data_IF_955043250291
#
_entry.id   IF_955043250291
#
_cell.length_a   1.000
_cell.length_b   1.000
_cell.length_c   1.000
_cell.angle_alpha   90.00
_cell.angle_beta   90.00
_cell.angle_gamma   90.00
#
_symmetry.space_group_name_H-M   'P 1'
#
loop_
_entity.id
_entity.type
_entity.pdbx_description
1 polymer ?
#
# COMPACT_ATOMS: atom_id res chain seq x y z
N UNK A 1 9.77 13.27 -3.61
CA UNK A 1 8.81 12.67 -4.20
C UNK A 1 7.69 13.62 -3.08
N UNK A 2 6.86 14.58 -3.83
CA UNK A 2 5.72 15.35 -3.34
C UNK A 2 5.32 14.79 -1.33
N UNK A 3 5.17 13.66 -0.89
CA UNK A 3 4.54 13.17 -0.13
C UNK A 3 6.00 13.55 1.17
N UNK A 4 6.76 13.10 0.51
CA UNK A 4 8.36 13.20 1.57
C UNK A 4 8.51 14.81 1.67
N UNK A 5 8.00 15.56 0.80
CA UNK A 5 8.26 17.33 1.04
C UNK A 5 7.27 17.22 2.40
N UNK A 6 5.79 17.02 1.64
CA UNK A 6 4.70 17.45 2.86
C UNK A 6 5.11 16.97 4.13
N UNK A 7 5.53 15.55 4.14
CA UNK A 7 5.87 15.09 5.98
C UNK A 7 7.19 15.99 6.57
N UNK A 8 7.83 16.54 5.31
CA UNK A 8 8.81 17.26 6.00
C UNK A 8 8.55 18.66 6.74
N UNK A 9 7.58 19.23 5.65
CA UNK A 9 7.24 20.30 6.37
C UNK A 9 6.29 20.17 7.25
N UNK A 10 5.29 19.52 7.12
CA UNK A 10 4.44 19.13 8.62
C UNK A 10 5.32 18.92 9.64
N UNK A 11 5.99 17.99 9.67
CA UNK A 11 7.19 17.71 10.68
C UNK A 11 7.97 19.15 11.21
N UNK A 12 8.53 19.54 10.57
CA UNK A 12 9.08 21.09 11.11
C UNK A 12 8.24 21.93 11.45
N UNK A 13 6.78 22.53 11.01
CA UNK A 13 5.53 22.84 11.59
C UNK A 13 5.36 22.37 12.66
N UNK A 14 5.33 20.89 13.10
CA UNK A 14 5.20 20.32 14.51
C UNK A 14 6.33 20.76 15.58
N UNK A 15 7.49 20.90 14.94
CA UNK A 15 8.90 20.83 15.59
C UNK A 15 9.16 21.93 16.66
N UNK A 16 8.86 22.98 15.72
CA UNK A 16 8.63 24.43 16.34
C UNK A 16 8.03 24.59 17.62
N UNK A 17 6.62 23.92 18.00
CA UNK A 17 5.84 23.87 18.65
C UNK A 17 7.05 23.44 20.03
N UNK A 18 7.65 22.53 19.77
CA UNK A 18 8.86 22.31 20.75
C UNK A 18 9.54 22.96 21.39
N UNK A 19 10.44 24.14 20.93
CA UNK A 19 10.98 25.25 20.88
C UNK A 19 11.33 26.24 22.00
N UNK A 20 9.73 26.22 22.06
CA UNK A 20 8.89 27.28 22.66
C UNK A 20 8.78 26.82 24.32
N UNK A 21 9.33 27.32 25.33
CA UNK A 21 8.65 27.37 26.70
C UNK A 21 7.67 27.01 27.65
N UNK A 22 6.63 28.02 26.64
CA UNK A 22 5.32 27.69 26.61
C UNK A 22 4.50 28.38 24.93
N UNK A 23 3.43 26.93 25.29
CA UNK A 23 3.07 26.71 24.12
C UNK A 23 1.53 28.04 24.02
N UNK A 24 1.35 28.98 23.27
CA UNK A 24 0.09 29.85 23.79
C UNK A 24 -1.00 29.30 22.17
N UNK A 25 -2.19 29.95 22.03
CA UNK A 25 -2.35 30.33 21.35
C UNK A 25 -2.31 30.62 19.89
N UNK A 26 -1.13 31.68 20.15
CA UNK A 26 -0.60 32.76 18.48
C UNK A 26 0.48 31.23 18.26
N UNK A 27 1.20 30.52 18.56
CA UNK A 27 2.19 29.69 18.81
C UNK A 27 1.56 28.50 17.87
N UNK A 28 -0.12 28.18 18.02
CA UNK A 28 -0.62 27.46 17.52
C UNK A 28 -1.51 27.82 15.89
N UNK A 29 -1.50 29.22 16.00
CA UNK A 29 -1.64 29.57 15.15
C UNK A 29 -0.52 29.72 13.76
N UNK A 30 0.76 30.07 13.95
CA UNK A 30 1.97 30.11 13.14
C UNK A 30 1.80 28.30 12.76
N UNK A 31 1.64 27.68 14.04
CA UNK A 31 1.99 25.79 13.19
C UNK A 31 0.81 26.02 12.19
N UNK A 32 -0.38 26.32 12.39
CA UNK A 32 -1.31 25.32 11.45
C UNK A 32 -1.39 26.33 10.47
N UNK A 33 -0.57 27.67 10.29
CA UNK A 33 -1.08 28.24 9.30
C UNK A 33 0.20 27.55 8.30
N UNK A 34 1.45 27.15 9.13
CA UNK A 34 2.69 26.06 7.86
C UNK A 34 2.23 24.54 7.19
N UNK A 35 1.35 24.21 8.33
CA UNK A 35 0.37 23.09 7.99
C UNK A 35 -0.44 22.99 6.61
N UNK A 36 -0.99 24.03 6.98
CA UNK A 36 -2.47 24.01 5.50
C UNK A 36 -1.29 25.00 4.53
N UNK A 37 -0.52 26.08 4.62
CA UNK A 37 0.25 25.80 3.28
C UNK A 37 0.92 24.44 2.83
N UNK A 38 1.76 24.03 3.45
CA UNK A 38 2.35 22.86 3.32
C UNK A 38 1.34 21.93 2.03
N UNK A 39 -0.59 21.92 2.79
CA UNK A 39 -1.31 20.57 2.61
C UNK A 39 -2.01 21.26 1.19
N UNK A 40 -1.64 22.90 1.10
CA UNK A 40 -2.02 23.76 -0.02
C UNK A 40 -1.39 23.25 -1.17
N UNK A 41 0.00 23.58 -1.01
CA UNK A 41 1.11 23.60 -1.89
C UNK A 41 1.16 22.17 -2.48
N UNK A 42 0.55 21.06 -1.96
CA UNK A 42 0.61 19.78 -1.92
C UNK A 42 -0.62 19.54 -2.69
N UNK A 43 -1.61 20.51 -3.61
CA UNK A 43 -2.73 20.02 -4.10
C UNK A 43 -4.16 19.22 -3.18
N UNK A 44 -3.96 19.82 -1.75
CA UNK A 44 -5.03 19.07 -1.35
C UNK A 44 -6.06 20.55 -1.14
N UNK A 45 -7.40 20.22 -1.42
CA UNK A 45 -8.41 21.01 -1.62
C UNK A 45 -8.61 22.41 -0.42
N UNK A 46 -8.88 23.19 -1.14
CA UNK A 46 -8.99 24.31 -0.09
C UNK A 46 -9.75 24.47 1.61
N UNK A 47 -10.72 24.12 1.07
CA UNK A 47 -12.03 24.06 1.82
C UNK A 47 -11.83 22.97 2.99
N UNK A 48 -10.88 21.49 2.28
CA UNK A 48 -10.60 20.46 3.25
C UNK A 48 -9.38 21.22 4.53
N UNK A 49 -8.16 21.68 3.93
CA UNK A 49 -7.27 22.41 4.70
C UNK A 49 -8.17 23.69 5.24
N UNK A 50 -9.39 24.35 5.27
CA UNK A 50 -9.54 25.11 6.20
C UNK A 50 -10.55 24.48 7.47
N UNK A 51 -11.48 23.34 7.21
CA UNK A 51 -12.14 22.84 7.75
C UNK A 51 -11.40 22.04 8.92
N UNK A 52 -10.12 21.76 8.73
CA UNK A 52 -8.86 20.73 9.48
C UNK A 52 -8.38 21.45 10.31
N UNK A 53 -8.48 22.86 10.22
CA UNK A 53 -7.36 24.27 10.77
C UNK A 53 -8.69 24.39 11.66
N UNK A 54 -9.90 25.15 11.38
CA UNK A 54 -11.32 24.89 12.52
C UNK A 54 -11.35 24.35 13.30
N UNK A 55 -11.28 23.02 12.74
CA UNK A 55 -11.84 21.88 13.56
C UNK A 55 -10.79 21.66 14.20
N UNK A 56 -9.40 22.46 14.47
CA UNK A 56 -8.21 21.72 15.25
C UNK A 56 -8.68 22.99 16.15
N UNK A 57 -8.30 23.95 15.98
CA UNK A 57 -8.63 25.38 16.74
C UNK A 57 -9.55 25.05 17.93
N UNK A 58 -11.01 24.21 17.54
CA UNK A 58 -12.04 23.82 18.47
C UNK A 58 -11.89 22.98 19.18
N UNK A 59 -10.76 22.07 19.22
CA UNK A 59 -10.46 21.23 20.14
C UNK A 59 -9.94 20.96 20.66
N UNK A 60 -8.78 22.18 20.87
CA UNK A 60 -8.10 23.27 21.66
C UNK A 60 -8.35 23.72 22.56
N UNK A 61 -8.70 23.52 24.22
CA UNK A 61 -8.70 24.30 25.01
C UNK A 61 -7.32 24.48 26.40
N UNK A 62 -6.48 25.90 25.82
CA UNK A 62 -5.22 25.82 26.32
C UNK A 62 -5.67 26.16 28.14
N UNK A 63 -6.89 26.11 28.68
CA UNK A 63 -6.85 26.64 30.39
C UNK A 63 -7.33 25.21 31.01
N UNK A 64 -7.63 23.62 29.88
CA UNK A 64 -8.16 22.89 30.79
C UNK A 64 -6.73 21.34 30.80
N UNK A 65 -5.53 22.31 30.23
CA UNK A 65 -4.32 21.49 29.64
C UNK A 65 -3.32 21.54 30.58
N UNK A 66 -3.26 21.07 31.52
CA UNK A 66 -2.03 21.43 32.51
C UNK A 66 -0.73 20.58 32.24
N UNK A 67 0.36 21.19 32.31
CA UNK A 67 1.29 21.34 31.88
C UNK A 67 1.66 20.86 30.23
N UNK A 68 3.06 21.97 29.89
CA UNK A 68 3.57 22.24 28.31
C UNK A 68 3.92 20.99 27.66
N UNK A 69 4.50 19.80 28.31
CA UNK A 69 4.49 18.76 27.20
C UNK A 69 3.08 17.68 27.16
N UNK A 70 2.05 17.94 27.84
CA UNK A 70 1.29 17.57 27.63
C UNK A 70 0.39 18.28 26.38
N UNK A 71 0.85 19.40 26.53
CA UNK A 71 0.10 20.52 25.77
C UNK A 71 0.51 20.09 23.98
N UNK A 72 1.87 20.12 23.57
CA UNK A 72 2.49 19.44 22.49
C UNK A 72 1.67 18.32 22.19
N UNK A 73 1.92 17.06 23.15
CA UNK A 73 1.00 15.60 22.57
C UNK A 73 0.32 16.00 22.47
N UNK A 74 -1.00 16.76 23.16
CA UNK A 74 -2.33 16.94 22.88
C UNK A 74 -2.69 17.41 21.43
N UNK A 75 -1.74 18.41 21.51
CA UNK A 75 -2.11 19.61 19.97
C UNK A 75 -1.20 18.45 18.65
N UNK A 76 -0.25 17.56 19.18
CA UNK A 76 -0.13 16.91 17.43
C UNK A 76 -0.74 15.73 17.31
N UNK A 77 -1.95 14.92 18.62
CA UNK A 77 -3.00 13.88 18.57
C UNK A 77 -4.12 14.79 18.12
N UNK A 78 -4.56 15.72 18.10
CA UNK A 78 -5.84 16.43 17.71
C UNK A 78 -5.32 16.68 15.57
N UNK A 79 -4.09 17.25 15.64
CA UNK A 79 -3.80 17.42 13.94
C UNK A 79 -3.58 15.90 13.60
N UNK A 80 -3.73 15.00 13.98
CA UNK A 80 -2.92 13.70 13.50
C UNK A 80 -4.42 13.02 13.27
N UNK A 81 -5.75 12.87 14.24
CA UNK A 81 -6.67 12.58 14.24
C UNK A 81 -7.26 13.68 12.81
N UNK A 82 -7.52 14.84 12.85
CA UNK A 82 -8.38 15.48 11.86
C UNK A 82 -7.36 15.12 10.68
N UNK A 83 -6.12 14.73 10.25
CA UNK A 83 -5.41 14.78 9.32
C UNK A 83 -6.17 12.78 9.00
N UNK A 84 -6.35 12.45 9.74
CA UNK A 84 -6.76 11.01 9.72
C UNK A 84 -8.05 11.06 8.82
N UNK A 85 -9.31 11.94 9.70
CA UNK A 85 -10.21 11.92 8.97
C UNK A 85 -10.42 12.58 7.49
N UNK A 86 -9.22 13.16 7.14
CA UNK A 86 -9.31 13.59 5.61
C UNK A 86 -9.14 12.19 4.87
N UNK A 87 -8.58 11.52 4.87
CA UNK A 87 -7.84 10.35 4.12
C UNK A 87 -8.77 8.56 4.71
N UNK A 88 -9.64 8.52 5.66
CA UNK A 88 -10.62 7.31 6.22
C UNK A 88 -11.84 8.13 6.62
N UNK A 89 -12.46 7.58 5.50
CA UNK A 89 -14.02 7.63 5.61
C UNK A 89 -14.81 6.72 6.71
N UNK A 90 -14.12 6.35 7.31
CA UNK A 90 -14.33 5.08 8.39
C UNK A 90 -15.64 3.71 7.83
N UNK A 91 -15.15 3.66 6.34
CA UNK A 91 -15.71 2.47 5.51
C UNK A 91 -15.12 1.52 5.83
N UNK A 92 -15.65 0.04 5.31
CA UNK A 92 -14.56 -1.06 5.38
C UNK A 92 -14.58 -1.31 3.94
N UNK A 93 -13.19 -1.35 3.79
CA UNK A 93 -12.81 -1.49 2.24
C UNK A 93 -13.75 -3.03 1.23
N UNK A 94 -13.64 -3.00 0.67
CA UNK A 94 -14.40 -4.15 -0.07
C UNK A 94 -13.34 -5.10 -0.32
N UNK A 95 -13.24 -6.51 -0.16
CA UNK A 95 -12.16 -7.63 0.39
C UNK A 95 -12.99 -8.68 -0.62
N UNK A 96 -11.90 -8.85 -1.55
CA UNK A 96 -12.18 -10.60 -2.85
C UNK A 96 -12.41 -11.45 -1.96
N UNK A 97 -13.17 -12.67 -2.42
CA UNK A 97 -13.62 -13.53 -1.81
C UNK A 97 -12.95 -14.72 -2.94
N UNK A 98 -12.35 -15.74 -2.21
CA UNK A 98 -11.29 -16.59 -2.85
C UNK A 98 -12.67 -17.58 -3.50
N UNK A 99 -12.25 -17.86 -4.46
CA UNK A 99 -12.96 -19.10 -5.06
C UNK A 99 -14.60 -18.68 -5.68
N UNK A 100 -14.27 -17.39 -5.76
CA UNK A 100 -15.22 -16.45 -6.14
C UNK A 100 -14.73 -15.81 -7.49
N UNK A 101 -15.67 -15.16 -8.45
CA UNK A 101 -15.31 -14.28 -9.18
C UNK A 101 -15.11 -12.66 -8.45
N UNK A 102 -14.07 -11.89 -8.87
CA UNK A 102 -13.88 -10.70 -8.22
C UNK A 102 -13.78 -9.70 -9.45
N UNK A 103 -14.73 -8.91 -10.04
CA UNK A 103 -14.76 -7.89 -10.87
C UNK A 103 -14.39 -6.85 -10.46
N UNK A 104 -13.50 -6.33 -11.06
CA UNK A 104 -12.99 -4.82 -10.47
C UNK A 104 -12.56 -3.96 -11.92
N UNK A 105 -13.85 -2.94 -11.88
CA UNK A 105 -13.49 -1.77 -12.96
C UNK A 105 -12.68 -0.87 -12.42
N UNK A 106 -11.54 -0.10 -13.51
CA UNK A 106 -11.03 0.97 -13.20
C UNK A 106 -11.87 2.24 -13.77
N UNK A 107 -12.31 3.25 -13.39
CA UNK A 107 -12.46 4.20 -14.10
C UNK A 107 -11.74 5.54 -12.96
N UNK A 108 -11.79 6.91 -14.31
CA UNK A 108 -10.99 7.93 -13.53
C UNK A 108 -10.22 8.96 -14.49
N UNK A 109 -9.94 10.08 -14.07
CA UNK A 109 -9.28 10.94 -15.62
C UNK A 109 -8.35 10.45 -16.55
N UNK A 110 -8.53 10.68 -17.96
CA UNK A 110 -7.16 10.72 -18.54
C UNK A 110 -5.94 10.95 -17.52
N UNK A 111 -4.71 10.13 -18.00
CA UNK A 111 -3.56 10.01 -17.38
C UNK A 111 -3.39 9.83 -15.63
N UNK A 112 -4.50 9.68 -15.03
CA UNK A 112 -4.22 8.95 -13.57
C UNK A 112 -3.55 7.97 -13.17
N UNK A 113 -3.12 7.19 -14.51
CA UNK A 113 -2.03 5.82 -14.09
C UNK A 113 -2.96 4.50 -14.04
N UNK A 114 -4.48 4.70 -14.70
CA UNK A 114 -5.18 3.35 -14.44
C UNK A 114 -4.51 1.57 -14.85
N UNK A 115 -4.26 2.22 -16.17
CA UNK A 115 -3.75 1.28 -17.03
C UNK A 115 -2.63 0.27 -16.16
N UNK A 116 -1.60 1.36 -15.56
CA UNK A 116 -0.52 0.97 -14.99
C UNK A 116 -0.42 0.38 -13.33
N UNK A 117 -1.95 0.83 -12.93
CA UNK A 117 -2.28 0.93 -11.57
C UNK A 117 -3.52 -1.23 -11.44
N UNK A 118 -4.36 -0.99 -12.89
CA UNK A 118 -4.80 -2.20 -13.50
C UNK A 118 -3.60 -3.49 -13.67
N UNK A 119 -2.16 -3.48 -14.05
CA UNK A 119 -1.17 -3.87 -13.68
C UNK A 119 -0.82 -4.62 -12.75
N UNK A 120 -0.78 -3.44 -11.66
CA UNK A 120 0.18 -3.63 -10.22
C UNK A 120 -1.03 -4.25 -9.28
N UNK A 121 -2.18 -3.79 -9.38
CA UNK A 121 -2.95 -4.96 -8.86
C UNK A 121 -3.19 -6.00 -9.23
N UNK A 122 -3.43 -6.62 -10.09
CA UNK A 122 -3.30 -7.54 -10.86
C UNK A 122 -1.83 -8.61 -10.55
N UNK A 123 -1.17 -7.50 -10.27
CA UNK A 123 0.52 -8.69 -10.05
C UNK A 123 0.00 -8.98 -8.48
N UNK A 124 -0.40 -7.96 -7.95
CA UNK A 124 -0.36 -8.11 -6.05
C UNK A 124 -1.35 -8.86 -5.52
N UNK A 125 -1.92 -9.62 -6.23
CA UNK A 125 -2.98 -10.63 -6.27
C UNK A 125 -2.39 -11.85 -6.68
N UNK A 126 -1.64 -11.63 -7.82
CA UNK A 126 -1.16 -12.76 -8.65
C UNK A 126 0.31 -13.21 -7.54
N UNK A 127 0.97 -12.67 -6.92
CA UNK A 127 1.70 -12.72 -5.91
C UNK A 127 0.90 -13.27 -4.91
N UNK A 128 -0.17 -13.06 -4.42
CA UNK A 128 -0.94 -14.06 -3.30
C UNK A 128 -1.57 -15.23 -3.44
N UNK A 129 -1.39 -16.06 -5.06
CA UNK A 129 -1.89 -17.17 -5.57
C UNK A 129 -3.65 -16.84 -5.68
N UNK A 130 -3.37 -15.93 -6.33
CA UNK A 130 -5.07 -16.05 -6.96
C UNK A 130 -4.93 -16.01 -8.64
N UNK A 131 -5.55 -16.47 -9.15
CA UNK A 131 -5.79 -16.34 -10.38
C UNK A 131 -6.29 -15.27 -11.33
N UNK A 132 -5.25 -14.14 -11.80
CA UNK A 132 -5.43 -13.06 -12.13
C UNK A 132 -5.66 -12.47 -13.77
N UNK A 133 -5.99 -11.53 -14.14
CA UNK A 133 -6.43 -11.04 -15.72
C UNK A 133 -6.58 -9.69 -15.93
N UNK A 134 -6.34 -9.45 -17.44
CA UNK A 134 -6.67 -8.34 -17.05
C UNK A 134 -7.48 -7.83 -18.62
N UNK A 135 -8.53 -6.82 -18.44
CA UNK A 135 -9.62 -6.18 -20.33
C UNK A 135 -9.08 -5.35 -20.64
N UNK A 136 -8.82 -4.93 -21.38
CA UNK A 136 -8.31 -3.69 -22.20
C UNK A 136 -9.52 -2.76 -22.66
N UNK A 137 -10.21 -2.19 -21.79
CA UNK A 137 -11.91 -1.68 -22.79
C UNK A 137 -11.59 -0.11 -22.51
N UNK A 138 -10.32 0.14 -22.94
CA UNK A 138 -9.59 1.57 -23.60
C UNK A 138 -9.71 1.62 -24.71
N UNK A 139 -11.01 1.67 -25.70
CA UNK A 139 -10.61 1.95 -26.95
C UNK A 139 -10.81 3.13 -27.66
N UNK A 140 -10.56 4.56 -27.00
CA UNK A 140 -10.66 5.48 -27.23
C UNK A 140 -8.79 5.90 -27.25
N UNK A 141 -8.00 5.43 -26.75
CA UNK A 141 -6.74 5.87 -26.36
C UNK A 141 -6.21 5.46 -27.69
N UNK A 142 -4.99 5.70 -28.75
CA UNK A 142 -4.21 5.13 -29.33
C UNK A 142 -3.20 4.24 -28.46
N UNK A 143 -2.64 3.08 -28.59
CA UNK A 143 -1.83 2.28 -28.00
C UNK A 143 -2.17 2.18 -26.34
N UNK A 144 -3.11 2.11 -26.01
CA UNK A 144 -3.62 1.73 -25.20
C UNK A 144 -3.45 0.32 -24.90
N UNK A 145 -4.12 -0.25 -25.58
CA UNK A 145 -4.26 -2.00 -25.88
C UNK A 145 -2.86 -2.56 -25.96
N UNK A 146 -1.95 -1.90 -26.55
CA UNK A 146 -0.15 -2.40 -26.20
C UNK A 146 0.01 -2.05 -25.23
N UNK A 147 0.08 -1.05 -24.54
CA UNK A 147 0.97 -0.09 -23.38
C UNK A 147 0.24 -1.48 -22.11
N UNK A 148 -1.45 -2.17 -22.27
CA UNK A 148 -1.33 -2.76 -21.40
C UNK A 148 -0.70 -4.19 -21.47
N UNK A 149 -0.80 -4.37 -23.21
CA UNK A 149 0.06 -5.93 -23.84
C UNK A 149 0.97 -5.89 -22.86
N UNK A 150 1.80 -4.93 -23.61
CA UNK A 150 3.15 -4.87 -22.95
C UNK A 150 3.56 -5.05 -21.34
N UNK A 151 2.71 -4.47 -20.73
CA UNK A 151 2.62 -4.50 -19.00
C UNK A 151 2.02 -5.38 -18.34
N UNK A 152 1.09 -6.56 -19.31
CA UNK A 152 0.48 -7.45 -19.02
C UNK A 152 1.48 -8.83 -18.88
N UNK A 153 2.16 -8.52 -20.18
CA UNK A 153 3.09 -9.50 -20.66
C UNK A 153 4.56 -9.71 -19.62
N UNK A 154 5.20 -8.62 -19.60
CA UNK A 154 6.47 -8.31 -18.53
C UNK A 154 5.78 -8.88 -17.25
N UNK A 155 4.54 -9.12 -16.79
CA UNK A 155 4.39 -9.84 -15.54
C UNK A 155 3.48 -11.07 -15.81
N UNK A 156 3.55 -11.31 -16.61
CA UNK A 156 3.26 -12.65 -17.13
C UNK A 156 1.36 -12.89 -16.55
N UNK A 157 0.83 -12.44 -16.64
CA UNK A 157 -0.85 -11.72 -16.26
C UNK A 157 -1.06 -12.64 -17.45
N UNK A 158 -2.40 -12.80 -17.74
CA UNK A 158 -2.94 -13.30 -19.08
C UNK A 158 -4.27 -11.92 -18.97
N UNK A 159 -4.45 -11.31 -20.52
CA UNK A 159 -5.02 -10.48 -21.06
C UNK A 159 -6.20 -10.49 -22.33
N UNK A 160 -6.65 -9.65 -22.33
CA UNK A 160 -7.55 -9.91 -22.97
C UNK A 160 -8.39 -8.21 -24.08
N UNK A 161 -8.17 -8.33 -25.10
CA UNK A 161 -8.51 -6.64 -25.99
C UNK A 161 -8.37 -6.84 -27.25
N UNK A 162 -8.77 -5.75 -27.91
CA UNK A 162 -9.06 -5.83 -29.63
C UNK A 162 -8.53 -4.39 -30.40
N UNK A 163 -8.02 -5.14 -31.45
CA UNK A 163 -7.48 -3.96 -32.05
C UNK A 163 -8.35 -3.40 -33.52
N UNK A 164 -9.68 -4.32 -33.22
CA UNK A 164 -10.61 -3.59 -34.41
C UNK A 164 -12.06 -3.71 -34.01
N UNK A 165 -12.65 -3.43 -32.64
CA UNK A 165 -13.54 -3.82 -32.08
C UNK A 165 -13.19 -2.46 -30.99
N UNK A 166 -14.29 -1.38 -31.57
CA UNK A 166 -14.30 -0.43 -30.96
C UNK A 166 -15.27 0.16 -29.83
N UNK A 167 -16.07 -0.94 -29.70
CA UNK A 167 -17.13 -0.67 -28.34
C UNK A 167 -16.90 -1.62 -27.16
N UNK A 168 -16.51 -0.95 -25.95
CA UNK A 168 -15.82 -0.52 -25.16
C UNK A 168 -16.88 -1.89 -24.16
N UNK A 169 -17.86 -1.57 -24.12
CA UNK A 169 -18.86 -2.92 -23.35
C UNK A 169 -19.03 -3.86 -24.00
N UNK A 170 -18.42 -4.18 -25.01
CA UNK A 170 -18.58 -5.39 -25.81
C UNK A 170 -17.18 -5.95 -25.15
N UNK A 171 -15.94 -5.73 -25.10
CA UNK A 171 -14.66 -6.29 -25.23
C UNK A 171 -14.73 -6.35 -23.70
N UNK A 172 -15.00 -5.97 -22.78
CA UNK A 172 -15.74 -6.21 -21.18
C UNK A 172 -16.22 -7.11 -21.14
N UNK A 173 -17.81 -7.32 -21.56
CA UNK A 173 -18.58 -8.45 -21.61
C UNK A 173 -17.64 -10.32 -22.05
N UNK A 174 -17.41 -10.05 -23.36
CA UNK A 174 -16.21 -11.22 -24.24
C UNK A 174 -15.51 -11.27 -22.73
N UNK A 175 -14.81 -10.17 -22.55
CA UNK A 175 -13.49 -10.82 -21.64
C UNK A 175 -13.47 -11.46 -20.13
N UNK A 176 -14.72 -10.33 -20.11
CA UNK A 176 -15.11 -11.18 -18.13
C UNK A 176 -15.58 -12.22 -18.45
N UNK A 177 -16.41 -12.66 -19.51
CA UNK A 177 -16.81 -14.06 -19.77
C UNK A 177 -16.13 -15.14 -20.15
N UNK A 178 -15.09 -15.10 -20.94
CA UNK A 178 -13.72 -15.42 -21.15
C UNK A 178 -13.27 -15.81 -20.36
N UNK A 179 -12.94 -15.45 -19.59
CA UNK A 179 -12.20 -15.38 -17.66
C UNK A 179 -12.37 -16.19 -16.80
N UNK A 180 -13.90 -15.98 -16.38
CA UNK A 180 -15.02 -16.71 -15.74
C UNK A 180 -15.06 -18.11 -15.82
N UNK A 181 -14.76 -18.32 -17.56
CA UNK A 181 -15.15 -20.00 -17.94
C UNK A 181 -13.51 -20.27 -17.56
N UNK A 182 -12.70 -19.29 -17.65
CA UNK A 182 -11.24 -20.42 -17.51
C UNK A 182 -11.13 -20.32 -16.25
N UNK A 183 -12.21 -19.99 -14.92
CA UNK A 183 -11.65 -19.73 -13.76
C UNK A 183 -10.83 -19.11 -12.97
N UNK A 184 -11.15 -17.76 -13.59
CA UNK A 184 -10.31 -16.74 -12.75
C UNK A 184 -10.62 -16.28 -11.82
N UNK A 185 -9.98 -15.68 -11.12
CA UNK A 185 -10.82 -15.58 -9.56
C UNK A 185 -10.52 -13.28 -9.51
N UNK A 186 -9.49 -12.87 -10.14
CA UNK A 186 -9.56 -11.10 -10.02
C UNK A 186 -9.43 -10.51 -11.96
N UNK A 187 -10.63 -10.17 -12.13
CA UNK A 187 -10.88 -10.08 -13.08
C UNK A 187 -10.76 -8.40 -13.37
N UNK A 188 -9.84 -7.85 -13.81
CA UNK A 188 -9.17 -6.19 -13.93
C UNK A 188 -9.93 -5.92 -15.63
N UNK A 189 -10.82 -4.75 -15.68
CA UNK A 189 -11.27 -4.00 -16.43
C UNK A 189 -11.03 -2.51 -16.74
N UNK A 190 -9.69 -2.52 -17.61
CA UNK A 190 -9.57 -0.98 -17.68
C UNK A 190 -9.84 0.09 -18.63
N UNK A 191 -10.80 0.94 -18.54
CA UNK A 191 -11.28 1.87 -19.09
C UNK A 191 -10.82 2.97 -19.48
N UNK A 192 -11.39 3.70 -20.78
CA UNK A 192 -10.73 4.96 -21.01
C UNK A 192 -10.75 6.01 -19.88
N UNK A 193 -9.73 6.97 -19.90
CA UNK A 193 -10.24 8.12 -19.08
C UNK A 193 -11.42 9.13 -19.43
N UNK A 194 -12.06 9.53 -18.57
CA UNK A 194 -12.84 10.60 -18.69
C UNK A 194 -11.89 11.93 -18.84
N UNK A 195 -12.73 12.80 -19.41
CA UNK A 195 -12.41 14.27 -19.60
C UNK A 195 -12.80 15.08 -18.07
N UNK A 196 -12.49 16.27 -17.45
CA UNK A 196 -12.39 17.09 -16.54
C UNK A 196 -13.46 17.92 -16.39
N UNK A 197 -14.23 17.74 -18.04
CA UNK A 197 -15.19 18.81 -17.85
C UNK A 197 -16.32 18.28 -18.16
N UNK A 198 -16.34 16.76 -17.85
CA UNK A 198 -17.66 15.97 -17.97
C UNK A 198 -18.50 16.07 -16.75
N UNK A 199 -19.65 16.95 -16.95
CA UNK A 199 -20.63 17.02 -15.33
C UNK A 199 -21.04 15.70 -14.70
N UNK A 200 -21.04 14.40 -15.55
CA UNK A 200 -21.62 13.34 -14.66
C UNK A 200 -20.09 12.72 -13.59
N UNK A 201 -18.81 13.45 -14.38
CA UNK A 201 -17.89 12.96 -13.31
C UNK A 201 -17.67 13.58 -12.17
N UNK A 202 -18.58 15.19 -11.94
CA UNK A 202 -18.80 15.55 -10.83
C UNK A 202 -19.83 14.55 -9.22
N UNK A 203 -21.12 14.19 -10.04
CA UNK A 203 -21.23 12.98 -9.25
C UNK A 203 -20.69 12.11 -8.64
N UNK A 204 -20.05 11.59 -9.32
CA UNK A 204 -18.92 10.51 -9.63
C UNK A 204 -18.37 10.95 -8.17
N UNK A 205 -17.51 11.74 -8.39
CA UNK A 205 -16.26 12.05 -7.68
C UNK A 205 -16.93 12.80 -6.29
N UNK A 206 -18.52 13.35 -6.04
CA UNK A 206 -19.31 13.21 -4.53
C UNK A 206 -19.32 11.86 -4.32
N UNK A 207 -19.59 11.16 -4.79
CA UNK A 207 -20.30 9.40 -4.81
C UNK A 207 -18.69 9.07 -4.01
N UNK A 208 -17.57 9.17 -4.65
CA UNK A 208 -16.14 8.57 -4.15
C UNK A 208 -15.53 9.31 -2.98
N UNK A 209 -16.29 10.64 -2.46
CA UNK A 209 -15.80 11.44 -1.17
C UNK A 209 -15.63 10.06 -0.08
N UNK A 210 -16.91 9.60 -0.24
CA UNK A 210 -17.28 7.82 1.06
C UNK A 210 -16.85 6.87 0.51
N UNK A 211 -16.07 6.83 -0.29
CA UNK A 211 -15.58 5.26 -0.66
C UNK A 211 -13.86 5.12 0.09
N UNK A 212 -13.97 3.70 0.58
CA UNK A 212 -12.70 3.78 1.29
C UNK A 212 -11.28 3.50 0.27
N UNK A 213 -10.21 4.51 0.65
CA UNK A 213 -9.19 3.77 -0.01
C UNK A 213 -8.87 2.60 0.01
N UNK A 214 -8.66 2.13 -0.92
CA UNK A 214 -8.05 -0.02 -0.55
C UNK A 214 -6.23 0.05 -1.30
N UNK A 215 -5.81 0.73 -2.17
CA UNK A 215 -4.76 0.65 -2.51
C UNK A 215 -4.16 2.13 -2.15
N UNK A 216 -2.75 2.02 -2.39
CA UNK A 216 -1.70 3.10 -2.82
C UNK A 216 -0.52 2.79 -3.34
N UNK A 217 -0.28 3.64 -4.64
CA UNK A 217 0.62 3.44 -5.59
C UNK A 217 2.03 3.88 -4.46
N UNK A 218 3.44 3.27 -4.25
CA UNK A 218 4.24 4.06 -3.80
C UNK A 218 5.33 4.61 -4.75
N UNK A 219 5.50 4.21 -5.80
CA UNK A 219 6.45 4.26 -7.09
C UNK A 219 5.95 3.74 -7.94
N UNK A 220 6.65 3.72 -8.93
CA UNK A 220 6.94 3.58 -10.61
C UNK A 220 7.15 1.56 -10.61
N UNK A 221 7.85 1.44 -9.75
CA UNK A 221 7.85 -0.24 -10.23
C UNK A 221 6.70 -0.97 -9.88
N UNK A 222 6.47 -2.66 -10.71
CA UNK A 222 5.55 -3.09 -10.33
C UNK A 222 4.85 -3.78 -8.75
N UNK A 223 6.44 -3.88 -7.93
CA UNK A 223 5.89 -4.12 -6.56
C UNK A 223 5.90 -2.81 -5.44
N UNK A 224 5.36 -1.45 -6.40
CA UNK A 224 5.33 -0.47 -5.79
C UNK A 224 3.98 -0.25 -5.69
N UNK A 225 3.23 -1.13 -4.93
CA UNK A 225 1.84 -1.18 -4.34
C UNK A 225 1.40 -1.69 -3.31
N UNK A 226 0.59 -1.20 -2.21
CA UNK A 226 0.51 -1.80 -1.36
C UNK A 226 -0.86 -1.27 -0.55
N UNK A 227 -1.57 -2.02 0.15
CA UNK A 227 -2.42 -2.01 0.55
C UNK A 227 -2.59 -0.52 1.41
N UNK A 228 -3.13 0.50 1.13
CA UNK A 228 -3.57 1.93 1.94
C UNK A 228 -4.33 1.62 3.12
N UNK A 229 -3.00 1.54 4.35
CA UNK A 229 -3.66 1.87 5.87
C UNK A 229 -3.48 3.49 6.61
N UNK A 230 -4.98 4.20 6.53
CA UNK A 230 -4.69 5.30 6.73
C UNK A 230 -4.06 5.43 8.06
N UNK A 231 -4.03 5.44 9.20
CA UNK A 231 -3.36 5.01 10.24
C UNK A 231 -1.56 5.52 9.91
N UNK A 232 -1.37 4.19 9.39
CA UNK A 232 0.17 4.19 9.27
C UNK A 232 0.67 5.41 8.25
N UNK A 233 -0.54 5.37 7.21
CA UNK A 233 0.27 6.18 6.20
C UNK A 233 0.57 7.71 6.92
N UNK A 234 -0.77 8.64 7.43
CA UNK A 234 -0.55 9.61 8.44
C UNK A 234 0.25 9.49 9.52
N UNK A 235 0.91 8.62 10.45
CA UNK A 235 1.95 8.60 11.04
C UNK A 235 3.20 8.50 10.25
N UNK A 236 3.61 7.61 9.45
CA UNK A 236 4.65 8.29 8.34
C UNK A 236 4.64 9.67 7.72
N UNK A 237 3.68 10.18 7.56
CA UNK A 237 3.56 11.33 7.04
C UNK A 237 4.09 12.69 8.45
N UNK A 238 3.79 12.16 9.85
CA UNK A 238 3.86 12.86 10.54
C UNK A 238 5.26 12.40 11.63
N UNK A 239 6.25 11.88 10.78
CA UNK A 239 7.31 10.79 11.29
C UNK A 239 7.11 10.44 12.56
N UNK A 240 5.79 9.90 13.10
CA UNK A 240 5.41 9.29 14.49
C UNK A 240 5.61 8.00 14.20
N UNK A 241 6.74 7.32 14.41
CA UNK A 241 7.37 5.71 13.58
C UNK A 241 6.16 4.65 13.70
N UNK A 242 6.18 4.55 12.73
CA UNK A 242 5.40 3.40 12.34
C UNK A 242 5.48 2.31 13.44
N UNK A 243 5.44 1.75 14.73
CA UNK A 243 4.95 0.97 15.58
C UNK A 243 4.50 -0.18 14.96
N UNK A 244 3.46 0.03 14.53
CA UNK A 244 2.76 -1.30 13.64
C UNK A 244 3.12 -1.26 11.72
N UNK A 245 3.64 -0.63 11.11
CA UNK A 245 4.25 -1.12 10.32
C UNK A 245 5.74 -1.60 10.05
N UNK A 246 6.17 -1.97 11.29
CA UNK A 246 7.29 -2.76 11.02
C UNK A 246 7.11 -4.05 11.20
N UNK A 247 6.00 -4.56 11.14
CA UNK A 247 6.11 -6.11 10.97
C UNK A 247 4.66 -6.18 10.98
N UNK A 248 3.98 -6.49 9.50
CA UNK A 248 3.02 -6.51 9.11
C UNK A 248 2.86 -8.31 9.46
N UNK A 249 2.00 -8.76 10.51
CA UNK A 249 1.56 -9.86 11.04
C UNK A 249 1.38 -10.80 10.27
N UNK A 250 0.32 -10.56 9.40
CA UNK A 250 -0.06 -11.24 7.85
C UNK A 250 1.07 -12.15 7.24
N UNK A 251 2.01 -11.01 6.25
CA UNK A 251 2.82 -11.28 5.64
C UNK A 251 4.35 -12.13 6.79
N UNK A 252 3.87 -11.33 7.94
CA UNK A 252 4.76 -12.51 8.88
C UNK A 252 4.23 -14.15 8.78
N UNK A 253 3.00 -14.18 8.76
CA UNK A 253 2.32 -14.98 9.10
C UNK A 253 2.06 -16.00 8.11
N UNK A 254 2.48 -15.13 6.78
CA UNK A 254 2.71 -16.27 5.56
C UNK A 254 3.74 -16.62 5.00
N UNK A 255 5.24 -15.61 5.81
CA UNK A 255 6.15 -16.04 5.62
C UNK A 255 6.94 -17.17 6.40
N UNK A 256 5.87 -17.08 7.51
CA UNK A 256 6.11 -18.25 8.87
C UNK A 256 5.25 -19.51 7.87
N UNK A 257 4.56 -19.40 7.65
CA UNK A 257 3.47 -20.52 7.20
C UNK A 257 4.01 -21.37 5.45
N UNK A 258 5.15 -20.26 4.82
CA UNK A 258 6.09 -20.97 3.76
C UNK A 258 7.36 -21.49 4.49
N UNK A 259 7.67 -20.91 5.54
CA UNK A 259 9.32 -21.61 6.26
C UNK A 259 8.41 -22.99 7.18
N UNK A 260 6.93 -22.76 7.47
CA UNK A 260 6.38 -24.49 7.91
C UNK A 260 6.40 -25.05 7.07
N UNK A 261 5.70 -25.46 5.98
CA UNK A 261 5.57 -26.13 4.86
C UNK A 261 6.91 -25.88 4.24
N UNK A 262 8.14 -25.48 4.05
CA UNK A 262 9.51 -26.49 3.57
C UNK A 262 9.81 -27.06 4.78
N UNK A 263 9.89 -26.28 6.21
CA UNK A 263 10.27 -27.23 7.13
C UNK A 263 9.48 -28.69 7.08
N UNK A 264 8.07 -28.98 6.96
CA UNK A 264 7.61 -30.04 6.59
C UNK A 264 8.19 -30.91 5.39
N UNK A 265 7.84 -29.89 4.47
CA UNK A 265 9.24 -31.20 3.06
C UNK A 265 10.16 -31.11 3.64
N UNK A 266 11.23 -30.61 4.36
CA UNK A 266 12.42 -31.36 4.38
C UNK A 266 12.28 -32.53 5.52
N UNK A 267 11.06 -31.85 6.60
CA UNK A 267 11.09 -33.48 7.38
C UNK A 267 10.23 -34.80 6.39
N UNK A 268 9.89 -34.79 5.74
CA UNK A 268 9.40 -35.48 5.00
C UNK A 268 10.32 -36.34 3.64
N UNK A 269 11.40 -35.10 3.72
CA UNK A 269 12.66 -35.47 2.58
C UNK A 269 13.66 -36.49 4.00
N UNK A 270 13.61 -36.24 4.97
CA UNK A 270 14.28 -36.11 5.90
C UNK A 270 14.08 -37.56 6.86
N UNK A 271 12.89 -37.80 6.35
CA UNK A 271 12.00 -39.05 6.75
C UNK A 271 12.53 -40.30 5.58
N UNK A 272 12.81 -39.91 4.82
CA UNK A 272 13.59 -41.06 3.47
C UNK A 272 14.89 -41.64 3.83
N UNK A 273 14.98 -42.63 5.35
CA UNK A 273 16.11 -42.74 5.79
C UNK A 273 17.17 -42.72 4.73
N UNK A 274 18.68 -42.29 4.89
CA UNK A 274 19.66 -42.66 4.41
C UNK A 274 21.00 -42.03 3.72
N UNK A 275 20.38 -40.53 3.48
CA UNK A 275 21.45 -39.90 2.46
C UNK A 275 21.36 -38.53 2.55
N UNK A 276 21.57 -37.93 3.86
CA UNK A 276 21.51 -35.90 3.35
C UNK A 276 22.88 -36.02 4.87
N UNK A 277 24.32 -35.57 4.17
CA UNK A 277 25.39 -35.48 4.42
C UNK A 277 25.13 -33.36 5.27
N UNK A 278 25.31 -33.49 6.12
CA UNK A 278 24.87 -32.26 6.90
C UNK A 278 26.22 -31.08 6.23
N UNK A 279 27.16 -30.87 5.80
CA UNK A 279 28.20 -30.18 4.45
C UNK A 279 26.69 -29.77 3.26
N UNK A 280 26.32 -30.68 2.86
CA UNK A 280 25.55 -30.38 1.44
C UNK A 280 24.40 -29.39 2.10
N UNK A 281 23.62 -29.81 2.99
CA UNK A 281 22.64 -29.13 3.85
C UNK A 281 22.77 -27.71 4.13
N UNK A 282 24.04 -27.38 4.31
CA UNK A 282 24.80 -26.65 5.25
C UNK A 282 25.46 -25.47 3.85
N UNK A 283 25.65 -25.94 2.71
CA UNK A 283 25.97 -25.52 1.29
C UNK A 283 24.91 -25.39 0.43
N UNK A 284 23.86 -25.59 0.44
CA UNK A 284 22.32 -25.06 -0.35
C UNK A 284 21.61 -24.09 0.76
N UNK A 285 21.92 -24.01 1.86
CA UNK A 285 21.36 -23.43 2.81
C UNK A 285 22.31 -21.21 2.61
N UNK A 286 23.07 -21.80 2.52
CA UNK A 286 24.15 -20.31 2.13
C UNK A 286 23.78 -20.12 1.03
N UNK A 287 23.59 -20.35 -0.21
CA UNK A 287 23.10 -20.17 -1.71
C UNK A 287 21.68 -19.59 -2.06
N UNK A 288 21.03 -20.05 -0.69
CA UNK A 288 19.74 -19.05 -0.76
C UNK A 288 19.45 -18.04 0.45
N UNK A 289 20.29 -18.24 0.74
CA UNK A 289 20.37 -16.65 1.82
C UNK A 289 20.61 -15.48 0.90
N UNK A 290 20.25 -14.22 1.40
CA UNK A 290 20.72 -12.97 0.37
C UNK A 290 22.09 -12.49 1.08
N UNK A 291 23.01 -12.28 0.49
CA UNK A 291 24.92 -12.51 0.27
C UNK A 291 24.72 -11.23 1.85
N UNK A 292 23.80 -10.02 2.31
CA UNK A 292 23.69 -9.04 3.13
C UNK A 292 23.85 -9.42 4.62
N UNK A 293 22.25 -10.43 4.53
CA UNK A 293 22.01 -11.42 5.38
C UNK A 293 22.71 -12.18 6.03
N UNK A 294 23.65 -12.85 4.95
CA UNK A 294 24.73 -13.41 5.76
C UNK A 294 25.75 -12.78 6.58
N UNK A 295 26.36 -11.78 5.61
CA UNK A 295 27.27 -10.73 6.37
C UNK A 295 27.05 -10.25 7.21
N UNK A 296 25.72 -10.32 7.43
CA UNK A 296 25.32 -9.16 8.89
C UNK A 296 25.44 -10.52 10.10
N UNK A 297 25.05 -11.30 9.48
CA UNK A 297 25.18 -12.58 10.87
C UNK A 297 26.40 -13.34 11.11
N UNK A 298 27.57 -12.48 10.93
CA UNK A 298 28.93 -13.19 10.42
C UNK A 298 29.57 -13.74 9.70
N UNK A 299 28.95 -14.54 8.53
CA UNK A 299 29.07 -15.22 7.43
C UNK A 299 28.74 -16.80 7.77
N UNK A 300 29.45 -17.40 7.06
CA UNK A 300 29.12 -19.14 7.18
C UNK A 300 30.02 -19.32 8.63
N UNK A 301 30.38 -18.97 9.27
CA UNK A 301 31.13 -18.83 10.56
C UNK A 301 29.68 -18.89 11.72
N UNK A 302 29.14 -17.57 11.64
CA UNK A 302 27.93 -17.31 12.23
C UNK A 302 26.59 -17.98 11.95
N UNK A 303 26.51 -18.45 11.08
CA UNK A 303 25.44 -19.47 10.56
C UNK A 303 25.45 -20.77 11.32
N UNK A 304 27.24 -21.30 11.49
CA UNK A 304 27.69 -22.86 12.29
C UNK A 304 27.06 -22.70 13.65
N UNK A 305 27.67 -21.60 14.27
CA UNK A 305 27.41 -21.22 15.80
C UNK A 305 26.00 -21.02 15.98
N UNK A 306 25.15 -20.85 15.40
CA UNK A 306 23.46 -20.49 15.37
C UNK A 306 23.35 -21.79 15.58
N UNK A 307 23.39 -22.45 14.63
CA UNK A 307 23.11 -24.15 14.37
C UNK A 307 23.71 -25.18 15.62
N UNK A 308 25.13 -24.75 15.82
CA UNK A 308 25.14 -25.63 17.32
C UNK A 308 24.98 -24.79 18.50
N UNK A 309 24.22 -23.74 18.51
CA UNK A 309 23.21 -23.22 20.06
C UNK A 309 22.04 -24.11 19.42
N UNK A 310 21.56 -23.94 18.53
CA UNK A 310 19.84 -24.64 17.99
C UNK A 310 19.99 -26.32 18.47
N UNK A 311 21.14 -26.41 18.10
CA UNK A 311 21.46 -28.38 18.70
C UNK A 311 21.56 -28.63 20.15
N UNK A 312 22.12 -27.43 20.99
CA UNK A 312 21.74 -27.57 21.95
C UNK A 312 20.85 -26.96 22.79
N UNK A 313 20.12 -26.25 22.24
CA UNK A 313 18.52 -25.66 22.69
C UNK A 313 17.74 -27.25 22.44
N UNK A 314 17.68 -27.86 21.64
CA UNK A 314 16.71 -28.97 21.88
C UNK A 314 17.02 -30.49 22.48
N UNK A 315 17.91 -30.16 23.29
CA UNK A 315 18.30 -31.18 24.04
C UNK A 315 17.92 -30.39 25.77
N UNK A 316 17.07 -29.92 25.83
CA UNK A 316 16.38 -29.47 27.01
C UNK A 316 14.70 -29.44 26.86
#
# INVERSE_FOLDING_TARGET
>A
MVLADLGRKIRNAIGKLGQNTVINEEELDLMLKEVCTALIESDVHIRLVKQLKDNVKKAINFEEIVGGANKRRYIQKTVFNELLKLVDPGVTAFQPTKGKRNVFMFVGLQGSGKTTTCTKMAYYYQRKGWKTCLICADTFRAGAFDQLKQNATKARIPFYGSYSEIDPVKIAAEGVEKFTKEGFEIIIVDTSGRHKQEASLFEEIVAVTKSPVIFIGTGEHIDDFEIFKPKSFVQKLLGMGDIAGLVDMQEVRDLLAQYKKFSDVVKKIGSIKGLFNMAQLNQQMAKMMDPRVLQQMGGMGGLQNMMNQMARAGKM
#
